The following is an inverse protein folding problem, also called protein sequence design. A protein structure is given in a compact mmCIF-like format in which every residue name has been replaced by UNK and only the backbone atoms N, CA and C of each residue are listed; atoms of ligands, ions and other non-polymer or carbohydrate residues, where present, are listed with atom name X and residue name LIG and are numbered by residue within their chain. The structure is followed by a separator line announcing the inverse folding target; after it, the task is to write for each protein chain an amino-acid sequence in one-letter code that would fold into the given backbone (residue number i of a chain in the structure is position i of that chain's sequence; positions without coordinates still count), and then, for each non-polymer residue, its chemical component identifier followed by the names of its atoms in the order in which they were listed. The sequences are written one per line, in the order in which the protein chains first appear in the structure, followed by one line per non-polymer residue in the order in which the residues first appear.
data_IF_594342764221
#
_entry.id   IF_594342764221
#
_cell.length_a   1.000
_cell.length_b   1.000
_cell.length_c   1.000
_cell.angle_alpha   90.00
_cell.angle_beta   90.00
_cell.angle_gamma   90.00
#
_symmetry.space_group_name_H-M   'P 1'
#
loop_
_entity.id
_entity.type
_entity.pdbx_description
1 polymer ?
#
# COMPACT_ATOMS: atom_id res chain seq x y z
N UNK A 1 -22.84 -0.21 -3.12
CA UNK A 1 -22.30 -0.96 -4.06
C UNK A 1 -20.93 -0.50 -5.11
N UNK A 2 -19.74 -0.29 -4.27
CA UNK A 2 -18.78 -0.18 -4.93
C UNK A 2 -17.77 -0.87 -5.98
N UNK A 3 -18.21 -2.00 -6.81
CA UNK A 3 -17.91 -2.30 -7.72
C UNK A 3 -16.81 -2.09 -8.57
N UNK A 4 -16.90 -0.69 -9.12
CA UNK A 4 -15.81 -0.02 -9.73
C UNK A 4 -15.35 0.38 -8.81
N UNK A 5 -14.74 1.26 -7.43
CA UNK A 5 -13.68 1.57 -6.75
C UNK A 5 -12.59 0.80 -6.42
N UNK A 6 -13.78 -0.49 -5.90
CA UNK A 6 -12.44 -1.69 -5.44
C UNK A 6 -12.26 -2.12 -6.88
N UNK A 7 -12.13 -2.02 -8.08
CA UNK A 7 -11.71 -3.22 -9.06
C UNK A 7 -11.10 -1.97 -9.59
N UNK A 8 -11.08 -0.42 -9.97
CA UNK A 8 -9.97 0.11 -9.94
C UNK A 8 -8.90 0.21 -8.49
N UNK A 9 -9.32 0.25 -7.06
CA UNK A 9 -8.19 0.19 -6.34
C UNK A 9 -7.91 -0.92 -6.53
N UNK A 10 -8.16 -2.21 -7.07
CA UNK A 10 -7.20 -3.46 -7.42
C UNK A 10 -6.11 -3.05 -8.65
N UNK A 11 -6.86 -3.08 -9.32
CA UNK A 11 -5.82 -2.74 -10.42
C UNK A 11 -4.13 -1.59 -9.77
N UNK A 12 -5.01 -0.62 -9.48
CA UNK A 12 -3.95 0.41 -9.16
C UNK A 12 -2.65 0.01 -7.85
N UNK A 13 -3.15 -0.72 -7.40
CA UNK A 13 -2.22 -1.93 -5.65
C UNK A 13 -1.49 -2.79 -6.84
N UNK A 14 -2.43 -3.28 -7.64
CA UNK A 14 -1.57 -4.23 -8.34
C UNK A 14 -0.68 -3.93 -9.57
N UNK A 15 -0.63 -2.78 -9.82
CA UNK A 15 0.33 -2.19 -10.82
C UNK A 15 1.74 -1.82 -9.89
N UNK A 16 1.55 -1.17 -8.52
CA UNK A 16 2.22 -0.67 -7.54
C UNK A 16 3.11 -1.27 -7.14
N UNK A 17 2.71 -3.03 -7.20
CA UNK A 17 3.39 -4.13 -6.40
C UNK A 17 4.55 -4.45 -7.58
N UNK A 18 4.27 -4.23 -8.83
CA UNK A 18 4.89 -5.03 -9.57
C UNK A 18 6.06 -4.15 -10.31
N UNK A 19 5.69 -2.89 -9.91
CA UNK A 19 6.43 -1.71 -9.70
C UNK A 19 7.58 -1.90 -8.94
N UNK A 20 7.24 -2.04 -7.89
CA UNK A 20 7.81 -1.93 -6.41
C UNK A 20 9.27 -2.94 -6.28
N UNK A 21 8.99 -4.57 -7.54
CA UNK A 21 9.27 -5.23 -7.59
C UNK A 21 9.39 -6.92 -6.45
N UNK A 22 7.81 -6.35 -5.25
CA UNK A 22 7.77 -7.34 -4.75
C UNK A 22 6.38 -6.94 -3.96
N UNK A 23 5.72 -7.66 -2.85
CA UNK A 23 4.52 -7.61 -2.41
C UNK A 23 4.68 -7.05 -1.02
N UNK A 24 4.00 -6.48 -0.01
CA UNK A 24 3.86 -5.80 1.43
C UNK A 24 4.76 -6.81 2.07
N UNK A 25 3.93 -8.56 2.16
CA UNK A 25 4.33 -9.27 2.55
C UNK A 25 5.82 -10.25 2.51
N UNK A 26 6.22 -10.16 1.15
CA UNK A 26 7.29 -10.20 0.65
C UNK A 26 8.70 -9.55 1.54
N UNK A 27 8.69 -8.00 1.52
CA UNK A 27 9.52 -7.32 1.87
C UNK A 27 9.10 -6.92 3.43
N UNK A 28 8.01 -7.49 4.03
CA UNK A 28 7.51 -7.30 5.38
C UNK A 28 8.39 -7.86 6.32
N UNK A 29 7.80 -9.50 5.74
CA UNK A 29 7.94 -10.86 6.44
C UNK A 29 9.49 -11.45 6.16
N UNK A 30 10.16 -11.75 4.65
CA UNK A 30 11.37 -12.03 4.90
C UNK A 30 12.08 -11.29 5.26
N UNK A 31 11.77 -10.02 4.75
CA UNK A 31 12.68 -8.81 4.62
C UNK A 31 13.03 -8.54 6.00
N UNK A 32 12.63 -8.13 6.87
CA UNK A 32 12.05 -7.66 8.33
C UNK A 32 13.18 -8.97 8.81
N UNK A 33 12.62 -10.10 8.44
CA UNK A 33 13.57 -11.28 9.33
C UNK A 33 14.90 -11.48 8.89
N UNK A 34 15.07 -11.13 7.73
CA UNK A 34 16.78 -10.91 7.17
C UNK A 34 17.70 -9.19 7.73
N UNK A 35 16.87 -8.89 8.63
CA UNK A 35 17.79 -7.38 9.17
C UNK A 35 18.41 -6.34 7.65
N UNK A 36 17.45 -6.20 6.86
CA UNK A 36 17.43 -5.37 5.45
C UNK A 36 16.67 -4.68 5.85
N UNK A 37 17.63 -3.18 5.61
CA UNK A 37 17.04 -1.63 5.79
C UNK A 37 16.23 -1.59 4.72
N UNK A 38 16.50 -2.37 3.55
CA UNK A 38 15.90 -2.00 2.23
C UNK A 38 14.33 -2.64 2.18
N UNK A 39 14.09 -3.49 2.92
CA UNK A 39 12.53 -4.60 3.34
C UNK A 39 12.32 -3.55 4.63
N UNK A 40 12.37 -3.16 5.39
CA UNK A 40 11.99 -2.41 6.42
C UNK A 40 11.69 -0.91 5.97
N UNK A 41 12.48 -0.41 4.90
CA UNK A 41 12.20 1.40 4.37
C UNK A 41 11.07 1.38 3.09
N UNK A 42 10.91 -0.01 2.25
CA UNK A 42 9.55 -0.57 1.23
C UNK A 42 8.34 -0.34 2.39
N UNK A 43 8.37 -1.24 3.74
CA UNK A 43 7.40 -1.80 4.26
C UNK A 43 6.53 -0.56 4.79
N UNK A 44 7.53 0.93 5.90
CA UNK A 44 7.03 1.91 6.34
C UNK A 44 6.49 3.21 4.98
N UNK A 45 6.94 2.95 3.99
CA UNK A 45 6.52 3.59 2.90
C UNK A 45 5.12 2.81 2.26
N UNK A 46 5.59 1.60 2.29
CA UNK A 46 3.20 1.07 1.80
C UNK A 46 2.56 1.76 3.17
N UNK A 47 2.76 0.94 4.55
CA UNK A 47 2.25 1.81 5.75
C UNK A 47 1.56 3.09 5.85
N UNK A 48 2.53 4.25 5.32
CA UNK A 48 2.72 5.58 5.37
C UNK A 48 1.16 5.35 4.34
N UNK A 49 1.29 5.40 2.93
CA UNK A 49 1.22 5.00 1.41
C UNK A 49 -0.63 5.03 2.02
N UNK A 50 -0.79 3.79 2.57
CA UNK A 50 -1.87 3.02 2.77
C UNK A 50 -2.86 4.06 3.74
N UNK A 51 -1.89 4.25 5.12
CA UNK A 51 -2.42 5.51 5.66
C UNK A 51 -2.75 6.63 5.15
N UNK A 52 -1.92 7.42 4.57
CA UNK A 52 -2.19 8.54 4.51
C UNK A 52 -3.33 8.81 3.03
N UNK A 53 -4.02 7.38 2.16
CA UNK A 53 -5.24 7.12 1.58
C UNK A 53 -6.60 6.96 1.93
N UNK A 54 -6.26 6.60 3.16
CA UNK A 54 -7.65 6.62 4.50
C UNK A 54 -7.75 7.52 4.94
N UNK A 55 -6.41 8.81 5.36
CA UNK A 55 -7.02 9.99 5.60
C UNK A 55 -7.15 11.25 4.64
N UNK A 56 -6.87 11.03 3.29
CA UNK A 56 -7.37 11.55 2.44
C UNK A 56 -8.63 11.58 1.92
N UNK A 57 -9.01 10.22 1.98
CA UNK A 57 -10.42 9.28 1.39
C UNK A 57 -11.51 9.95 2.58
N UNK A 58 -11.13 9.83 3.90
CA UNK A 58 -12.09 10.24 5.34
C UNK A 58 -11.88 12.14 5.10
N UNK A 59 -11.16 12.75 4.58
CA UNK A 59 -11.25 14.62 4.71
C UNK A 59 -12.03 14.44 3.56
N UNK A 60 -11.46 13.74 2.33
CA UNK A 60 -12.72 14.62 1.19
C UNK A 60 -14.00 13.58 1.28
N UNK A 61 -14.15 12.79 1.91
CA UNK A 61 -15.76 12.06 2.27
C UNK A 61 -16.34 12.97 3.59
N UNK A 62 -15.67 13.21 4.10
CA UNK A 62 -16.11 14.30 5.73
C UNK A 62 -16.73 16.07 4.84
N UNK A 63 -15.88 16.45 4.39
CA UNK A 63 -16.22 17.37 3.47
C UNK A 63 -17.49 17.71 2.49
N UNK A 64 -18.00 16.51 2.31
CA UNK A 64 -19.57 16.35 1.07
C UNK A 64 -20.02 16.27 2.08
#
# INVERSE_FOLDING_TARGET
ENIPAVILAGLLVGIGTRLANGCTSGHGVCGISRLSLRGIAATMFYLISGGLAVIVFRHLLETI
#
